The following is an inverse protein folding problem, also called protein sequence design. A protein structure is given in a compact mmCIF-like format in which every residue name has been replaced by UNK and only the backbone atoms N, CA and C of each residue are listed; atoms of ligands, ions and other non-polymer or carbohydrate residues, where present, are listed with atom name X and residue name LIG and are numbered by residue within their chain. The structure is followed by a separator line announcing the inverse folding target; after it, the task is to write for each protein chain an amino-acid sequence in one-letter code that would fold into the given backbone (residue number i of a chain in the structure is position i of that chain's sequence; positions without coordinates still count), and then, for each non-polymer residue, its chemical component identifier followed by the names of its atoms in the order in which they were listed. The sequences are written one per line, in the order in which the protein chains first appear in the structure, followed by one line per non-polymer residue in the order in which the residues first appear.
data_IF_998606696398
#
_entry.id   IF_998606696398
#
_cell.length_a   1.000
_cell.length_b   1.000
_cell.length_c   1.000
_cell.angle_alpha   90.00
_cell.angle_beta   90.00
_cell.angle_gamma   90.00
#
_symmetry.space_group_name_H-M   'P 1'
#
loop_
_entity.id
_entity.type
_entity.pdbx_description
1 polymer ?
#
# COMPACT_ATOMS: atom_id res chain seq x y z
N UNK A 1 -5.45 4.51 -12.83
CA UNK A 1 -3.96 5.39 -11.31
C UNK A 1 -5.11 6.69 -11.06
N UNK A 2 -5.10 6.14 -9.50
CA UNK A 2 -5.87 7.27 -9.32
C UNK A 2 -5.66 9.12 -9.05
N UNK A 3 -6.28 9.92 -9.68
CA UNK A 3 -6.00 11.21 -9.87
C UNK A 3 -5.79 11.90 -8.59
N UNK A 4 -5.71 13.30 -8.73
CA UNK A 4 -5.19 14.10 -7.53
C UNK A 4 -6.34 14.73 -7.06
N UNK A 5 -7.61 14.59 -7.59
CA UNK A 5 -9.22 15.08 -7.26
C UNK A 5 -9.48 13.73 -6.18
N UNK A 6 -9.35 12.38 -6.66
CA UNK A 6 -9.70 11.26 -5.72
C UNK A 6 -9.36 11.11 -4.77
N UNK A 7 -7.88 11.54 -4.63
CA UNK A 7 -6.80 11.27 -3.78
C UNK A 7 -7.14 12.41 -2.92
N UNK A 8 -7.58 13.53 -2.88
CA UNK A 8 -7.86 14.91 -1.75
C UNK A 8 -9.37 14.03 -1.40
N UNK A 9 -10.48 13.63 -2.14
CA UNK A 9 -11.67 13.01 -1.59
C UNK A 9 -11.05 12.29 -0.32
N UNK A 10 -10.57 11.17 -0.94
CA UNK A 10 -9.77 10.48 -0.09
C UNK A 10 -9.27 10.39 1.35
N UNK A 11 -8.62 11.91 1.10
CA UNK A 11 -7.84 12.26 2.16
C UNK A 11 -8.96 12.69 3.53
N UNK A 12 -9.50 13.26 2.67
CA UNK A 12 -10.95 13.75 3.36
C UNK A 12 -11.94 12.43 4.95
N UNK A 13 -12.23 11.54 3.51
CA UNK A 13 -12.76 10.68 3.71
C UNK A 13 -12.23 9.64 4.49
N UNK A 14 -11.29 9.33 4.41
CA UNK A 14 -11.02 7.98 5.02
C UNK A 14 -10.86 7.89 6.63
N UNK A 15 -11.11 7.19 7.07
CA UNK A 15 -10.62 7.09 8.81
C UNK A 15 -9.51 6.88 9.06
N UNK A 16 -8.67 7.89 9.53
CA UNK A 16 -7.27 7.15 9.78
C UNK A 16 -7.09 7.25 11.32
N UNK A 17 -5.99 6.10 11.71
CA UNK A 17 -5.46 5.99 13.03
C UNK A 17 -4.47 6.81 13.44
N UNK A 18 -3.85 7.07 12.46
CA UNK A 18 -2.87 8.14 13.09
C UNK A 18 -3.19 9.48 12.53
N UNK A 19 -1.95 10.58 12.93
CA UNK A 19 -2.05 11.62 11.98
C UNK A 19 -1.97 11.82 10.87
N UNK A 20 -2.64 12.62 10.14
CA UNK A 20 -3.15 12.56 8.14
C UNK A 20 -1.63 13.22 8.08
N UNK A 21 -0.15 12.93 8.16
CA UNK A 21 0.70 13.11 7.36
C UNK A 21 0.80 12.06 5.83
N UNK A 22 0.87 13.21 4.89
CA UNK A 22 0.78 12.90 3.94
C UNK A 22 1.40 13.51 2.90
N UNK A 23 2.96 12.87 2.49
CA UNK A 23 4.40 13.48 1.58
C UNK A 23 3.90 14.18 0.56
N UNK A 24 3.09 13.02 0.09
CA UNK A 24 2.96 13.20 -1.58
C UNK A 24 1.84 12.04 -1.97
N UNK A 25 0.84 12.75 -3.04
CA UNK A 25 -0.51 11.58 -3.44
C UNK A 25 0.16 10.41 -3.78
N UNK A 26 1.60 10.46 -4.93
CA UNK A 26 2.53 8.97 -4.85
C UNK A 26 2.21 8.51 -3.71
N UNK A 27 2.46 8.51 -2.64
CA UNK A 27 2.31 8.01 -1.64
C UNK A 27 1.26 7.13 -1.37
N UNK A 28 0.09 7.54 -1.61
CA UNK A 28 -0.90 6.72 -1.50
C UNK A 28 -0.98 6.25 -2.77
N UNK A 29 -0.87 6.57 -3.81
CA UNK A 29 -0.64 5.56 -4.83
C UNK A 29 0.51 3.78 -5.03
N UNK A 30 1.69 4.35 -4.55
CA UNK A 30 2.22 3.30 -3.92
C UNK A 30 1.50 2.17 -2.83
N UNK A 31 1.02 2.56 -1.96
CA UNK A 31 -0.08 1.83 -1.31
C UNK A 31 -1.03 1.02 -2.42
N UNK A 32 -1.98 2.09 -3.04
CA UNK A 32 -2.87 1.64 -3.61
C UNK A 32 -2.61 0.55 -4.70
N UNK A 33 -1.26 0.56 -5.40
CA UNK A 33 -0.91 -0.49 -6.27
C UNK A 33 -0.64 -1.62 -5.55
N UNK A 34 0.09 -1.46 -4.25
CA UNK A 34 0.55 -2.65 -3.41
C UNK A 34 -0.08 -3.32 -3.39
N UNK A 35 -1.49 -2.96 -2.58
CA UNK A 35 -2.78 -3.54 -2.19
C UNK A 35 -3.25 -4.15 -3.74
N UNK A 36 -3.29 -3.73 -4.49
CA UNK A 36 -4.48 -4.25 -5.54
C UNK A 36 -3.33 -5.39 -5.83
N UNK A 37 -2.32 -5.82 -6.31
CA UNK A 37 -0.95 -6.76 -6.25
C UNK A 37 -1.54 -7.97 -5.19
N UNK A 38 -2.16 -7.49 -4.38
CA UNK A 38 -2.32 -8.75 -3.06
C UNK A 38 -3.58 -9.76 -3.33
N UNK A 39 -3.16 -10.67 -3.19
CA UNK A 39 -4.63 -11.85 -2.82
C UNK A 39 -5.61 -11.31 -1.59
N UNK A 40 -6.90 -11.13 -2.29
CA UNK A 40 -8.01 -10.66 -1.53
C UNK A 40 -8.76 -12.11 -0.41
N UNK A 41 -9.37 -11.82 0.14
CA UNK A 41 -9.88 -13.09 1.73
C UNK A 41 -11.28 -12.51 1.58
N UNK A 42 -12.12 -13.24 1.82
CA UNK A 42 -13.73 -13.45 1.94
C UNK A 42 -13.94 -11.95 3.26
N UNK A 43 -12.78 -12.03 4.07
CA UNK A 43 -12.59 -11.64 5.41
C UNK A 43 -11.84 -10.71 6.04
N UNK A 44 -11.76 -9.53 6.89
CA UNK A 44 -10.22 -8.89 7.35
C UNK A 44 -9.27 -9.95 8.02
N UNK A 45 -8.02 -10.41 7.65
CA UNK A 45 -6.87 -10.88 8.37
C UNK A 45 -6.98 -10.61 9.30
N UNK A 46 -7.12 -11.00 10.64
CA UNK A 46 -6.89 -10.60 11.83
C UNK A 46 -5.42 -11.44 12.77
N UNK A 47 -5.24 -12.90 12.06
CA UNK A 47 -4.11 -13.74 12.80
C UNK A 47 -3.00 -13.60 12.53
N UNK A 48 -2.56 -12.11 11.44
CA UNK A 48 -1.50 -11.93 11.17
C UNK A 48 -1.22 -10.30 11.36
N UNK A 49 -0.37 -9.64 12.46
CA UNK A 49 -0.21 -8.54 12.48
C UNK A 49 1.14 -7.99 11.25
N UNK A 50 1.32 -7.12 10.59
CA UNK A 50 2.48 -6.74 9.42
C UNK A 50 2.53 -5.36 9.98
N UNK A 51 3.82 -5.07 9.32
CA UNK A 51 4.56 -3.54 8.75
C UNK A 51 3.98 -3.58 7.44
N UNK A 52 2.72 -3.06 7.59
CA UNK A 52 2.59 -3.09 5.59
C UNK A 52 2.83 -1.78 5.09
N UNK A 53 3.25 -0.74 5.85
CA UNK A 53 3.97 0.93 5.71
C UNK A 53 5.58 0.62 4.98
N UNK A 54 6.03 -0.45 5.87
CA UNK A 54 7.47 -0.62 6.02
C UNK A 54 8.01 -1.38 4.98
N UNK A 55 6.60 -2.30 4.37
CA UNK A 55 7.11 -3.11 3.28
C UNK A 55 6.70 -2.66 1.79
N UNK A 56 5.89 -1.74 1.80
CA UNK A 56 5.17 -0.37 0.73
C UNK A 56 6.71 0.26 0.74
N UNK A 57 6.86 0.71 1.59
CA UNK A 57 8.46 1.81 1.28
C UNK A 57 9.74 1.38 0.97
N UNK A 58 10.17 -0.04 1.23
CA UNK A 58 10.82 -1.04 0.47
C UNK A 58 10.69 -1.46 -1.08
N UNK A 59 9.49 -1.41 -1.03
CA UNK A 59 8.48 -1.78 -2.60
C UNK A 59 9.03 -0.76 -3.40
N UNK A 60 8.40 0.24 -2.99
CA UNK A 60 8.11 1.65 -3.78
C UNK A 60 9.61 2.63 -3.84
N UNK A 61 10.37 2.53 -2.72
CA UNK A 61 11.48 2.87 -2.36
C UNK A 61 11.36 4.30 -1.91
N UNK A 62 10.54 4.82 -1.57
CA UNK A 62 9.81 5.99 -0.78
C UNK A 62 9.32 6.15 0.33
N UNK A 63 9.56 6.78 1.25
CA UNK A 63 8.92 6.71 2.51
C UNK A 63 6.79 6.83 2.78
N UNK A 64 6.17 5.90 3.03
CA UNK A 64 5.01 5.53 3.15
C UNK A 64 4.23 6.31 4.71
N UNK A 65 3.38 7.00 4.88
CA UNK A 65 2.44 6.76 6.06
C UNK A 65 1.69 5.71 6.77
N UNK A 66 1.22 5.43 7.47
CA UNK A 66 0.21 4.89 8.00
C UNK A 66 -1.25 5.43 7.18
N UNK A 67 -1.12 6.48 7.58
CA UNK A 67 -2.73 7.05 6.91
C UNK A 67 -2.56 7.33 5.20
N UNK A 68 -1.38 7.33 4.65
CA UNK A 68 -1.58 6.79 3.50
C UNK A 68 -2.17 5.75 2.33
N UNK A 69 -1.91 4.44 3.52
CA UNK A 69 -1.80 3.05 3.73
C UNK A 69 -3.29 2.96 3.64
N UNK A 70 -4.00 3.58 4.71
CA UNK A 70 -5.48 3.73 5.22
C UNK A 70 -6.85 4.56 4.03
N UNK A 71 -5.81 5.55 3.68
CA UNK A 71 -6.03 6.23 2.33
C UNK A 71 -6.57 5.80 1.40
N UNK A 72 -5.29 4.75 0.87
CA UNK A 72 -5.03 3.58 -0.42
C UNK A 72 -6.33 2.83 -0.03
N UNK A 73 -6.61 1.90 1.01
CA UNK A 73 -7.38 1.06 1.33
C UNK A 73 -8.80 1.33 1.26
N UNK A 74 -9.12 2.69 1.81
CA UNK A 74 -10.76 3.53 1.65
C UNK A 74 -11.24 3.55 0.54
N UNK A 75 -10.03 3.97 -0.60
CA UNK A 75 -10.26 4.12 -1.96
C UNK A 75 -10.61 2.65 -3.14
N UNK A 76 -9.96 1.99 -2.41
CA UNK A 76 -9.57 0.39 -3.35
C UNK A 76 -11.04 -0.08 -3.05
N UNK A 77 -11.74 -0.48 -4.54
CA UNK A 77 -13.15 -1.12 -4.56
C UNK A 77 -12.99 -2.63 -3.71
N UNK A 78 -12.10 -3.82 -3.52
CA UNK A 78 -11.92 -5.04 -3.26
C UNK A 78 -11.14 -5.00 -1.86
N UNK A 79 -10.94 -4.03 -1.35
CA UNK A 79 -9.94 -4.01 -0.40
C UNK A 79 -10.46 -3.40 1.09
N UNK A 80 -10.93 -4.82 2.14
CA UNK A 80 -11.89 -3.87 2.85
C UNK A 80 -10.58 -4.25 4.74
N UNK A 81 -11.40 -3.73 5.61
CA UNK A 81 -10.49 -4.50 7.13
C UNK A 81 -10.37 -2.41 7.48
N UNK A 82 -9.31 -2.46 8.17
CA UNK A 82 -8.65 -1.30 9.51
C UNK A 82 -6.93 -1.43 9.25
N UNK A 83 -6.26 -0.64 9.10
CA UNK A 83 -4.77 -1.17 9.40
C UNK A 83 -4.82 -1.29 10.69
N UNK A 84 -3.94 -2.34 10.62
CA UNK A 84 -3.21 -3.32 9.75
C UNK A 84 -3.73 -4.81 9.22
N UNK A 85 -5.26 -5.04 9.72
CA UNK A 85 -5.67 -6.05 9.35
C UNK A 85 -6.92 -5.75 7.90
N UNK A 86 -5.92 -5.73 7.21
CA UNK A 86 -6.83 -5.74 5.53
C UNK A 86 -7.36 -7.27 5.65
N UNK A 87 -8.19 -7.59 4.46
CA UNK A 87 -8.42 -8.21 3.74
C UNK A 87 -7.65 -9.21 2.88
N UNK A 88 -6.42 -9.08 3.20
CA UNK A 88 -5.21 -9.72 2.41
C UNK A 88 -4.75 -11.02 3.08
N UNK A 89 -4.17 -11.66 1.84
CA UNK A 89 -3.73 -12.81 2.15
C UNK A 89 -2.52 -13.14 3.24
N UNK A 90 -2.11 -14.26 4.00
CA UNK A 90 -1.26 -13.86 4.55
C UNK A 90 0.07 -14.69 3.50
N UNK A 91 -0.05 -14.82 2.41
CA UNK A 91 1.32 -15.07 1.06
C UNK A 91 0.87 -13.88 0.57
N UNK A 92 1.86 -12.45 0.96
CA UNK A 92 1.78 -11.61 0.59
C UNK A 92 2.63 -11.75 -1.17
N UNK A 93 2.00 -11.29 -2.33
CA UNK A 93 2.41 -11.07 -3.77
C UNK A 93 3.31 -10.18 -3.79
N UNK A 94 4.47 -10.16 -4.58
CA UNK A 94 5.43 -9.21 -4.89
C UNK A 94 5.15 -8.29 -5.67
N UNK A 95 4.35 -7.09 -5.65
CA UNK A 95 4.13 -6.09 -7.15
C UNK A 95 4.48 -6.19 -7.85
N UNK A 96 4.36 -6.04 -9.67
CA UNK A 96 5.45 -6.44 -10.71
C UNK A 96 5.65 -4.75 -10.34
N UNK A 97 6.52 -4.34 -10.49
CA UNK A 97 7.80 -2.64 -10.42
C UNK A 97 7.44 -1.78 -11.88
N UNK A 98 6.79 -2.65 -12.53
CA UNK A 98 6.09 -1.24 -13.83
C UNK A 98 4.46 -1.25 -13.19
N UNK A 99 3.90 -1.55 -12.07
CA UNK A 99 2.60 -1.03 -11.43
C UNK A 99 3.44 1.15 -10.79
N UNK A 100 5.09 0.93 -10.61
CA UNK A 100 5.19 2.27 -10.35
C UNK A 100 5.60 3.31 -11.65
N UNK A 101 5.64 2.70 -13.09
CA UNK A 101 5.61 3.34 -13.86
C UNK A 101 4.37 4.73 -14.34
N UNK A 102 4.87 5.78 -14.25
CA UNK A 102 4.64 6.94 -14.14
C UNK A 102 4.50 7.78 -12.90
N UNK A 103 4.84 7.37 -11.83
CA UNK A 103 4.66 7.57 -10.12
C UNK A 103 6.33 7.96 -10.11
N UNK A 104 6.16 10.21 -10.47
CA UNK A 104 7.89 10.61 -10.62
C UNK A 104 8.31 9.96 -9.02
N UNK A 105 7.80 9.85 -8.35
CA UNK A 105 8.37 9.90 -6.20
C UNK A 105 9.03 8.59 -6.15
N UNK A 106 8.62 7.30 -7.10
CA UNK A 106 9.36 6.19 -6.33
C UNK A 106 10.84 6.07 -6.68
N UNK A 107 11.33 5.51 -5.60
CA UNK A 107 12.44 5.28 -5.63
C UNK A 107 13.77 6.26 -5.07
N UNK A 108 13.11 7.50 -5.02
CA UNK A 108 13.69 8.53 -4.56
C UNK A 108 14.11 9.07 -3.29
N UNK A 109 14.00 8.12 -2.27
CA UNK A 109 14.30 8.30 -0.76
C UNK A 109 15.36 7.14 -0.48
N UNK A 110 15.57 5.95 -1.32
CA UNK A 110 16.40 5.23 -1.25
C UNK A 110 16.28 4.11 -0.42
N UNK A 111 15.09 3.61 0.13
CA UNK A 111 14.69 2.66 0.72
C UNK A 111 14.64 1.53 -0.46
N UNK A 112 15.50 0.42 0.53
CA UNK A 112 15.30 -0.94 -0.32
C UNK A 112 15.22 -1.98 -0.20
N UNK A 113 14.41 -3.06 -0.94
CA UNK A 113 13.78 -4.57 -0.95
C UNK A 113 15.06 -5.13 -0.74
N UNK A 114 15.41 -5.36 0.75
CA UNK A 114 16.68 -6.64 0.99
C UNK A 114 16.66 -7.47 0.40
N UNK A 115 15.46 -7.94 0.36
CA UNK A 115 15.40 -9.91 0.45
C UNK A 115 13.63 -10.01 0.15
N UNK A 116 12.98 -9.53 -1.25
CA UNK A 116 12.01 -9.48 -1.55
C UNK A 116 11.16 -11.63 -1.33
N UNK A 117 12.27 -12.53 -1.49
CA UNK A 117 12.13 -13.86 -0.91
C UNK A 117 11.68 -13.83 0.58
N UNK A 118 11.74 -13.24 1.74
CA UNK A 118 11.62 -13.05 2.66
C UNK A 118 10.18 -12.32 2.76
N UNK A 119 9.79 -11.79 2.28
CA UNK A 119 8.50 -11.28 1.82
C UNK A 119 7.40 -11.14 1.38
N UNK A 120 7.79 -11.65 0.35
CA UNK A 120 6.83 -12.40 -0.80
C UNK A 120 6.40 -13.83 -0.82
N UNK A 121 5.59 -14.42 -1.00
CA UNK A 121 5.59 -15.92 -1.07
C UNK A 121 5.56 -15.93 -2.86
N UNK A 122 5.02 -15.14 -3.43
CA UNK A 122 5.13 -14.97 -5.05
C UNK A 122 5.53 -13.51 -5.24
N UNK A 123 5.75 -14.01 -6.80
CA UNK A 123 5.88 -12.72 -7.81
C UNK A 123 4.30 -12.43 -8.75
N UNK A 124 4.32 -11.07 -8.66
CA UNK A 124 2.95 -10.86 -9.69
C UNK A 124 3.10 -11.70 -11.34
N UNK A 125 2.38 -12.34 -11.43
CA UNK A 125 2.51 -12.93 -13.29
C UNK A 125 2.92 -11.88 -14.27
#
# INVERSE_FOLDING_TARGET
MLTSEEIARGKTEARCTEERLHEHDDCIRFAYEWLDAQTKLNAPNKRKTRPIKHIIERWAGRYVSTSDVEVAAHMHPDISGEYPHFNISSRLVRPNQRRLTGLGQAHTQGYKEDDARRTYASEEP
#
